data_IF_131495119586
#
_entry.id   IF_131495119586
#
_cell.length_a   1.000
_cell.length_b   1.000
_cell.length_c   1.000
_cell.angle_alpha   90.00
_cell.angle_beta   90.00
_cell.angle_gamma   90.00
#
_symmetry.space_group_name_H-M   'P 1'
#
loop_
_entity.id
_entity.type
_entity.pdbx_description
1 polymer ?
#
# COMPACT_ATOMS: atom_id res chain seq x y z
N UNK A 1 -10.18 -10.22 29.07
CA UNK A 1 -10.86 -8.92 29.52
C UNK A 1 -11.52 -8.28 28.51
N UNK A 2 -12.60 -7.53 28.42
CA UNK A 2 -13.54 -7.48 27.51
C UNK A 2 -12.84 -6.98 25.97
N UNK A 3 -13.26 -8.24 25.04
CA UNK A 3 -12.30 -8.88 24.35
C UNK A 3 -12.57 -7.68 22.74
N UNK A 4 -11.59 -6.99 22.82
CA UNK A 4 -11.30 -6.16 21.27
C UNK A 4 -10.69 -7.53 20.38
N UNK A 5 -10.44 -6.59 19.31
CA UNK A 5 -9.31 -7.19 18.75
C UNK A 5 -7.72 -7.05 18.68
N UNK A 6 -6.92 -7.52 18.98
CA UNK A 6 -5.63 -7.19 19.42
C UNK A 6 -4.62 -7.46 17.77
N UNK A 7 -3.72 -6.43 17.85
CA UNK A 7 -2.94 -6.54 16.88
C UNK A 7 -1.84 -7.76 16.90
N UNK A 8 -1.01 -8.45 15.93
CA UNK A 8 -0.47 -8.92 16.06
C UNK A 8 1.12 -9.06 15.94
N UNK A 9 1.80 -8.80 16.85
CA UNK A 9 3.16 -7.88 16.79
C UNK A 9 4.15 -9.12 16.36
N UNK A 10 4.79 -8.55 15.14
CA UNK A 10 6.01 -8.91 14.63
C UNK A 10 7.20 -8.58 15.06
N UNK A 11 7.47 -7.27 15.89
CA UNK A 11 8.28 -6.66 16.37
C UNK A 11 7.45 -5.66 17.59
N UNK A 12 8.77 -5.41 19.01
CA UNK A 12 8.01 -4.71 19.90
C UNK A 12 7.02 -3.48 19.74
N UNK A 13 7.34 -3.12 18.46
CA UNK A 13 7.02 -1.59 17.51
C UNK A 13 6.17 -1.91 16.63
N UNK A 14 5.93 -2.88 16.15
CA UNK A 14 5.23 -3.27 14.76
C UNK A 14 4.10 -3.85 15.13
N UNK A 15 2.90 -3.80 14.85
CA UNK A 15 2.15 -4.33 14.92
C UNK A 15 0.92 -4.36 13.95
N UNK A 16 0.08 -5.86 13.47
CA UNK A 16 -0.28 -6.13 12.19
C UNK A 16 -1.67 -6.91 12.21
N UNK A 17 -2.17 -6.08 11.86
CA UNK A 17 -3.92 -6.83 11.53
C UNK A 17 -4.44 -7.28 9.94
N UNK A 18 -4.16 -8.22 9.91
CA UNK A 18 -5.02 -8.55 8.91
C UNK A 18 -6.00 -10.27 8.66
N UNK A 19 -6.69 -9.88 7.73
CA UNK A 19 -7.83 -11.25 7.36
C UNK A 19 -7.66 -12.05 7.34
N UNK A 20 -5.96 -12.46 7.57
CA UNK A 20 -5.61 -14.01 6.64
C UNK A 20 -5.67 -14.54 8.10
N UNK A 21 -5.21 -14.02 9.10
CA UNK A 21 -5.18 -14.57 10.38
C UNK A 21 -6.67 -15.10 10.73
N UNK A 22 -7.81 -14.39 10.65
CA UNK A 22 -8.99 -14.95 10.75
C UNK A 22 -9.69 -15.97 9.88
N UNK A 23 -9.16 -16.48 8.91
CA UNK A 23 -9.46 -17.49 8.08
C UNK A 23 -9.10 -18.30 8.93
N UNK A 24 -10.48 -19.54 8.77
CA UNK A 24 -9.79 -21.17 8.97
C UNK A 24 -8.83 -21.92 8.24
N UNK A 25 -8.76 -21.57 7.27
CA UNK A 25 -7.17 -22.22 6.41
C UNK A 25 -6.61 -21.08 5.71
N UNK A 26 -5.31 -20.74 5.76
CA UNK A 26 -4.68 -19.70 4.83
C UNK A 26 -5.03 -19.90 3.36
N UNK A 27 -5.52 -21.01 3.05
CA UNK A 27 -5.75 -21.22 1.36
C UNK A 27 -6.99 -20.82 1.23
N UNK A 28 -7.56 -20.45 1.80
CA UNK A 28 -9.34 -20.10 1.61
C UNK A 28 -9.81 -19.05 0.86
N UNK A 29 -10.22 -18.63 -0.01
CA UNK A 29 -10.60 -17.94 -0.90
C UNK A 29 -12.07 -16.70 -0.06
N UNK A 30 -11.31 -15.70 0.04
CA UNK A 30 -11.79 -14.64 0.69
C UNK A 30 -13.37 -14.05 -0.60
N UNK A 31 -13.97 -14.77 -0.30
CA UNK A 31 -15.25 -14.25 -0.96
C UNK A 31 -16.54 -13.06 -0.30
N UNK A 32 -15.73 -11.98 -0.08
CA UNK A 32 -16.77 -11.30 0.37
C UNK A 32 -17.39 -9.89 -0.38
N UNK A 33 -18.88 -9.84 -0.21
CA UNK A 33 -19.36 -9.26 -0.79
C UNK A 33 -19.58 -7.66 0.20
N UNK A 34 -19.34 -6.39 -0.52
CA UNK A 34 -19.40 -5.12 -0.14
C UNK A 34 -19.85 -4.65 1.55
N UNK A 35 -21.25 -5.40 2.00
CA UNK A 35 -21.62 -4.81 3.46
C UNK A 35 -20.44 -5.25 4.06
N UNK A 36 -20.14 -6.59 3.95
CA UNK A 36 -19.06 -7.68 5.03
C UNK A 36 -17.57 -6.58 5.34
N UNK A 37 -17.36 -6.13 3.86
CA UNK A 37 -15.36 -6.16 3.40
C UNK A 37 -16.00 -4.41 4.80
N UNK A 38 -16.81 -3.40 4.03
CA UNK A 38 -17.29 -2.49 5.42
C UNK A 38 -17.20 -2.46 6.15
N UNK A 39 -17.83 -3.75 6.68
CA UNK A 39 -17.95 -3.63 8.31
C UNK A 39 -16.46 -3.93 9.03
N UNK A 40 -15.71 -5.23 8.19
CA UNK A 40 -14.44 -5.29 8.51
C UNK A 40 -13.53 -4.31 8.42
N UNK A 41 -13.14 -3.16 7.53
CA UNK A 41 -12.98 -2.13 7.60
C UNK A 41 -13.07 -1.00 9.10
N UNK A 42 -14.50 -1.12 9.70
CA UNK A 42 -14.95 -0.27 10.77
C UNK A 42 -14.13 -1.04 11.77
N UNK A 43 -14.35 -2.82 11.66
CA UNK A 43 -13.87 -3.11 13.03
C UNK A 43 -12.08 -3.13 13.03
N UNK A 44 -11.62 -2.88 12.15
CA UNK A 44 -10.10 -2.82 12.28
C UNK A 44 -9.47 -1.84 12.65
N UNK A 45 -10.25 -0.44 12.44
CA UNK A 45 -10.22 0.72 12.65
C UNK A 45 -10.71 1.10 13.98
N UNK A 46 -11.98 0.62 14.29
CA UNK A 46 -12.56 0.91 16.03
C UNK A 46 -12.39 -0.07 16.66
N UNK A 47 -12.46 -1.42 16.45
CA UNK A 47 -12.83 -2.14 17.16
C UNK A 47 -11.23 -3.03 17.67
N UNK A 48 -10.09 -2.91 16.88
CA UNK A 48 -8.82 -3.13 17.32
C UNK A 48 -8.77 -2.05 18.27
N UNK A 49 -7.87 -2.71 19.29
CA UNK A 49 -7.30 -2.09 20.88
C UNK A 49 -5.35 -1.77 19.67
N UNK A 50 -5.08 -0.61 18.98
CA UNK A 50 -3.71 -0.42 19.16
C UNK A 50 -3.08 0.16 20.06
N UNK A 51 -3.52 0.55 20.63
CA UNK A 51 -3.18 1.56 21.77
C UNK A 51 -2.41 2.50 21.25
N UNK A 52 -1.54 2.99 21.66
CA UNK A 52 -0.68 4.42 21.22
C UNK A 52 0.41 3.96 20.52
N UNK A 53 -0.03 4.84 18.72
CA UNK A 53 0.44 4.57 17.55
C UNK A 53 0.98 6.14 17.28
N UNK A 54 2.40 6.29 16.73
CA UNK A 54 2.89 7.45 15.98
C UNK A 54 2.33 7.09 14.37
N UNK A 55 2.17 6.16 14.02
CA UNK A 55 2.04 5.78 12.86
C UNK A 55 0.74 4.60 12.44
N UNK A 56 0.09 4.69 11.64
CA UNK A 56 -1.24 3.23 10.83
C UNK A 56 -0.71 3.64 9.81
N UNK A 57 -0.14 2.54 8.80
CA UNK A 57 0.12 2.31 7.41
C UNK A 57 -1.37 1.13 7.15
N UNK A 58 -2.04 1.94 6.25
CA UNK A 58 -2.74 1.17 5.68
C UNK A 58 -2.84 0.43 4.34
N UNK A 59 -2.32 -0.97 4.10
CA UNK A 59 -2.53 -1.42 2.69
C UNK A 59 -3.66 -1.15 2.10
N UNK A 60 -3.98 -0.33 0.63
CA UNK A 60 -5.17 -0.63 0.05
C UNK A 60 -4.87 -1.44 -0.82
N UNK A 61 -6.61 -2.11 -1.30
CA UNK A 61 -6.46 -3.21 -2.73
C UNK A 61 -5.90 -1.74 -3.42
N UNK A 62 -5.62 -2.76 -4.94
CA UNK A 62 -5.62 -1.62 -6.12
C UNK A 62 -6.36 -1.06 -6.64
N UNK A 63 -6.36 0.25 -7.16
CA UNK A 63 -7.84 1.12 -7.90
C UNK A 63 -8.90 1.83 -7.22
N UNK A 64 -9.74 2.54 -7.50
CA UNK A 64 -10.63 3.59 -7.25
C UNK A 64 -11.80 2.61 -6.07
N UNK A 65 -12.07 1.60 -5.40
CA UNK A 65 -12.72 1.15 -4.86
C UNK A 65 -13.66 1.37 -4.15
N UNK A 66 -14.61 0.99 -3.56
CA UNK A 66 -15.68 1.28 -2.08
C UNK A 66 -14.64 1.56 -0.90
N UNK A 67 -13.68 0.64 -0.70
CA UNK A 67 -13.01 0.52 0.38
C UNK A 67 -11.97 2.17 0.55
N UNK A 68 -11.37 2.49 -0.39
CA UNK A 68 -11.08 3.57 -0.27
C UNK A 68 -12.12 4.93 0.48
N UNK A 69 -13.31 4.90 -0.18
CA UNK A 69 -14.35 5.59 0.50
C UNK A 69 -14.45 5.20 1.42
N UNK A 70 -14.42 4.14 2.45
CA UNK A 70 -15.01 3.64 3.66
C UNK A 70 -13.81 3.86 4.65
N UNK A 71 -12.41 3.59 4.12
CA UNK A 71 -11.42 4.33 4.86
C UNK A 71 -11.59 5.22 5.42
N UNK A 72 -11.97 6.41 4.32
CA UNK A 72 -11.69 8.22 3.88
C UNK A 72 -13.13 8.20 5.21
N UNK A 73 -13.99 7.76 5.30
CA UNK A 73 -14.82 7.65 5.76
C UNK A 73 -14.87 7.63 7.17
N UNK A 74 -14.33 6.60 7.77
CA UNK A 74 -14.38 5.99 9.35
C UNK A 74 -13.33 6.64 9.78
N UNK A 75 -11.71 7.43 8.86
CA UNK A 75 -11.09 8.03 9.60
C UNK A 75 -11.21 9.63 9.43
N UNK A 76 -12.20 9.89 8.83
CA UNK A 76 -12.81 11.59 8.93
C UNK A 76 -12.26 12.31 9.96
N UNK A 77 -12.76 11.64 10.91
CA UNK A 77 -12.60 12.46 12.41
C UNK A 77 -11.28 12.36 13.35
N UNK A 78 -10.42 11.41 12.93
CA UNK A 78 -9.37 10.79 13.36
C UNK A 78 -7.97 12.19 12.34
N UNK A 79 -8.42 12.73 11.06
CA UNK A 79 -7.84 12.93 9.96
C UNK A 79 -7.04 11.81 8.95
N UNK A 80 -6.76 11.92 8.24
CA UNK A 80 -5.97 11.17 6.80
C UNK A 80 -4.70 11.83 6.65
N UNK A 81 -3.81 11.82 7.32
CA UNK A 81 -1.83 12.90 6.95
C UNK A 81 -1.72 12.82 5.45
N UNK A 82 -2.16 11.45 4.87
CA UNK A 82 -1.93 11.36 3.52
C UNK A 82 -1.81 10.35 2.95
N UNK A 83 -1.61 9.78 1.57
CA UNK A 83 -1.74 8.97 0.62
C UNK A 83 -0.61 8.77 0.36
N UNK A 84 0.63 7.63 0.37
CA UNK A 84 1.49 7.58 -1.06
C UNK A 84 1.15 6.76 -1.96
N UNK A 85 1.52 7.26 -3.21
CA UNK A 85 0.84 6.75 -4.47
C UNK A 85 2.05 5.50 -4.97
N UNK A 86 1.99 4.06 -5.03
CA UNK A 86 2.62 3.85 -5.89
C UNK A 86 2.90 3.16 -7.22
N UNK A 87 3.22 2.89 -7.81
CA UNK A 87 3.16 2.64 -9.74
C UNK A 87 5.12 2.34 -10.17
N UNK A 88 4.34 1.74 -11.24
CA UNK A 88 5.69 0.72 -12.18
C UNK A 88 5.92 1.83 -12.87
N UNK A 89 6.64 1.66 -13.83
CA UNK A 89 7.40 2.43 -15.07
C UNK A 89 6.39 2.20 -16.19
N UNK A 90 5.91 1.09 -16.29
CA UNK A 90 4.55 1.12 -17.22
C UNK A 90 3.30 1.53 -17.79
N UNK A 91 3.11 1.88 -18.81
CA UNK A 91 2.01 3.29 -18.90
C UNK A 91 0.40 2.53 -18.66
N UNK A 92 0.39 1.34 -19.03
CA UNK A 92 -0.74 0.68 -18.23
C UNK A 92 -1.08 0.62 -16.23
N UNK A 93 0.36 0.91 -15.93
CA UNK A 93 0.21 1.12 -14.07
C UNK A 93 0.11 2.40 -14.25
N UNK A 94 0.75 4.05 -15.09
CA UNK A 94 0.42 5.25 -14.65
C UNK A 94 -0.81 5.29 -14.73
N UNK A 95 -1.30 5.11 -15.82
CA UNK A 95 -2.79 5.21 -16.00
C UNK A 95 -3.69 4.80 -15.08
N UNK A 96 -3.97 3.80 -14.40
CA UNK A 96 -4.65 4.03 -12.81
C UNK A 96 -4.10 4.41 -12.25
N UNK A 97 -2.63 4.91 -11.85
CA UNK A 97 -2.76 5.57 -10.69
C UNK A 97 -2.88 6.90 -10.94
N UNK A 98 -3.22 7.77 -12.42
CA UNK A 98 -3.91 8.99 -12.77
C UNK A 98 -5.18 8.95 -12.23
N UNK A 99 -6.47 7.60 -12.51
CA UNK A 99 -7.53 7.90 -11.83
C UNK A 99 -7.54 7.90 -9.85
N UNK A 100 -6.23 7.16 -9.55
CA UNK A 100 -6.47 7.35 -8.13
C UNK A 100 -5.96 8.66 -7.38
N UNK A 101 -4.86 9.11 -8.44
CA UNK A 101 -4.70 10.65 -7.90
C UNK A 101 -5.60 11.21 -8.14
N UNK A 102 -6.64 11.63 -8.96
CA UNK A 102 -8.21 12.57 -9.32
C UNK A 102 -9.06 11.69 -8.09
N UNK A 103 -9.25 10.72 -7.55
CA UNK A 103 -10.06 10.23 -6.49
C UNK A 103 -9.58 10.45 -5.10
N UNK A 104 -8.26 10.87 -5.22
CA UNK A 104 -7.54 11.56 -3.68
C UNK A 104 -8.20 12.96 -3.24
N UNK A 105 -8.14 13.75 -4.83
CA UNK A 105 -8.63 14.67 -4.65
C UNK A 105 -9.74 14.97 -4.60
N UNK A 106 -10.90 14.12 -4.75
CA UNK A 106 -11.67 14.19 -4.94
C UNK A 106 -12.76 14.00 -3.20
N UNK A 107 -11.57 12.71 -2.87
CA UNK A 107 -12.19 12.32 -1.07
C UNK A 107 -11.69 13.56 -0.56
N UNK A 108 -10.60 14.58 -0.82
CA UNK A 108 -9.62 15.03 -0.12
C UNK A 108 -8.06 14.52 0.92
N UNK A 109 -7.83 13.84 0.22
CA UNK A 109 -6.90 12.56 0.67
C UNK A 109 -5.78 13.84 0.15
N UNK A 110 -4.78 14.23 1.47
CA UNK A 110 -3.26 15.12 0.96
C UNK A 110 -2.76 13.37 0.14
N UNK A 111 -2.23 14.07 -0.55
CA UNK A 111 -0.97 13.22 -1.68
C UNK A 111 0.02 13.81 -1.56
N UNK A 112 0.97 12.47 -0.43
CA UNK A 112 2.19 12.69 0.13
C UNK A 112 3.42 12.81 -0.87
N UNK A 113 3.01 11.81 -1.42
CA UNK A 113 3.83 11.73 -3.10
C UNK A 113 3.92 10.29 -3.77
N UNK A 114 4.36 10.10 -4.64
CA UNK A 114 4.70 8.99 -5.71
C UNK A 114 5.69 8.55 -5.61
N UNK A 115 5.73 6.74 -5.55
CA UNK A 115 6.96 6.42 -5.64
C UNK A 115 6.93 4.79 -6.82
N UNK A 116 8.17 5.18 -7.43
CA UNK A 116 8.38 4.38 -8.57
C UNK A 116 9.14 2.75 -8.35
N UNK A 117 7.81 2.07 -8.35
CA UNK A 117 8.63 0.98 -8.07
C UNK A 117 9.30 -0.18 -9.21
N UNK A 118 10.13 -0.94 -9.19
CA UNK A 118 10.73 -1.65 -10.06
C UNK A 118 11.38 -0.88 -11.00
N UNK A 119 12.07 0.13 -11.11
CA UNK A 119 12.51 1.32 -12.01
C UNK A 119 13.60 0.98 -12.84
N UNK A 120 14.25 -0.14 -12.40
CA UNK A 120 15.63 -0.96 -12.98
C UNK A 120 15.60 -2.24 -12.41
N UNK A 121 16.78 -2.72 -12.80
CA UNK A 121 17.62 -3.61 -12.11
C UNK A 121 18.96 -3.68 -11.85
N UNK A 122 19.55 -3.34 -10.48
CA UNK A 122 20.87 -3.50 -10.52
C UNK A 122 21.83 -5.31 -10.55
N UNK A 123 22.38 -5.43 -11.50
CA UNK A 123 22.77 -7.09 -11.34
C UNK A 123 23.99 -6.99 -9.85
N UNK A 124 23.80 -7.76 -9.34
CA UNK A 124 24.47 -8.31 -8.03
C UNK A 124 25.96 -8.33 -8.30
N UNK A 125 25.92 -9.19 -9.45
CA UNK A 125 27.58 -9.76 -9.84
C UNK A 125 27.85 -9.28 -10.68
N UNK A 126 27.24 -8.14 -11.66
CA UNK A 126 28.45 -7.34 -12.26
C UNK A 126 28.27 -5.87 -12.55
N UNK A 127 27.16 -5.63 -11.26
CA UNK A 127 26.66 -4.05 -10.87
C UNK A 127 26.27 -3.34 -12.36
N UNK A 128 26.00 -4.06 -13.38
CA UNK A 128 25.27 -3.45 -14.68
C UNK A 128 23.82 -3.48 -14.61
N UNK A 129 23.39 -1.91 -14.64
CA UNK A 129 22.32 -1.99 -14.60
C UNK A 129 21.60 -2.19 -15.98
N UNK A 130 20.08 -2.50 -15.49
CA UNK A 130 19.32 -2.81 -17.07
C UNK A 130 18.38 -2.21 -16.47
N UNK A 131 17.22 -1.51 -17.54
CA UNK A 131 16.15 -1.15 -17.70
C UNK A 131 15.04 -1.95 -18.33
N UNK A 132 14.71 -2.87 -17.24
CA UNK A 132 13.52 -3.99 -17.19
C UNK A 132 12.32 -3.56 -18.21
N UNK A 133 12.21 -2.73 -17.50
CA UNK A 133 10.72 -1.77 -18.17
C UNK A 133 10.53 -0.32 -18.22
N UNK A 134 11.24 -0.53 -19.37
CA UNK A 134 11.78 0.95 -19.80
C UNK A 134 10.59 2.13 -20.07
N UNK A 135 10.77 3.11 -19.46
CA UNK A 135 9.58 3.73 -19.62
C UNK A 135 9.48 4.61 -20.86
N UNK A 136 8.19 4.64 -21.56
CA UNK A 136 7.60 5.05 -23.09
C UNK A 136 7.51 6.53 -22.93
N UNK A 137 7.01 7.18 -21.87
CA UNK A 137 6.52 8.53 -21.34
C UNK A 137 6.85 8.69 -20.65
N UNK A 138 8.41 8.55 -20.03
CA UNK A 138 8.71 9.38 -18.79
C UNK A 138 8.74 9.23 -16.91
N UNK A 139 7.88 7.42 -17.45
CA UNK A 139 7.45 7.52 -16.01
C UNK A 139 6.64 7.89 -14.67
N UNK A 140 6.81 7.52 -13.80
CA UNK A 140 5.97 8.33 -12.34
C UNK A 140 6.95 9.68 -11.85
N UNK A 141 8.32 10.15 -12.47
CA UNK A 141 8.52 11.45 -12.52
C UNK A 141 7.84 12.43 -13.33
N UNK A 142 7.90 11.95 -13.87
CA UNK A 142 7.07 12.79 -15.63
C UNK A 142 5.50 12.78 -15.03
N UNK A 143 4.97 11.90 -14.87
CA UNK A 143 3.73 11.47 -14.32
C UNK A 143 3.38 12.49 -13.15
N UNK A 144 3.85 12.46 -11.86
CA UNK A 144 4.72 13.76 -10.66
C UNK A 144 4.02 14.96 -11.20
N UNK A 145 4.97 15.55 -12.36
CA UNK A 145 5.14 16.86 -12.67
C UNK A 145 3.97 17.12 -13.11
N UNK A 146 3.16 16.22 -14.52
CA UNK A 146 2.22 16.67 -15.16
C UNK A 146 0.96 17.00 -13.95
N UNK A 147 0.41 15.69 -13.12
CA UNK A 147 -0.17 15.60 -11.82
C UNK A 147 -0.08 16.74 -10.89
N UNK A 148 1.34 17.40 -10.98
CA UNK A 148 1.66 18.57 -9.64
C UNK A 148 1.43 17.59 -8.13
N UNK A 149 2.37 16.91 -8.28
CA UNK A 149 2.56 16.01 -6.87
C UNK A 149 3.73 15.43 -6.75
N UNK A 150 4.48 15.29 -5.81
CA UNK A 150 5.97 15.34 -5.38
C UNK A 150 6.33 13.92 -5.96
N UNK A 151 7.47 13.52 -6.34
CA UNK A 151 8.10 12.59 -6.90
C UNK A 151 8.94 12.11 -5.64
N UNK A 152 8.93 10.76 -4.75
CA UNK A 152 9.46 10.50 -3.51
C UNK A 152 10.23 9.82 -4.00
N UNK A 153 10.63 9.38 -5.19
CA UNK A 153 11.89 8.50 -6.10
C UNK A 153 11.60 7.29 -6.02
N UNK A 154 12.50 6.69 -6.20
CA UNK A 154 12.15 5.14 -7.38
C UNK A 154 12.89 4.11 -6.77
N UNK A 155 12.74 2.69 -6.55
CA UNK A 155 12.89 1.56 -6.18
C UNK A 155 13.26 0.56 -7.36
N UNK A 156 14.50 -0.06 -7.21
CA UNK A 156 14.90 -0.46 -8.50
C UNK A 156 14.39 -2.05 -7.70
N UNK A 157 14.61 -3.12 -9.03
CA UNK A 157 13.67 -4.59 -8.54
C UNK A 157 15.43 -4.70 -8.06
N UNK A 158 14.90 -5.88 -6.67
CA UNK A 158 15.93 -6.54 -6.16
C UNK A 158 15.42 -7.96 -5.88
N UNK A 159 15.85 -9.22 -6.31
CA UNK A 159 15.74 -10.55 -6.19
C UNK A 159 15.65 -10.87 -4.71
N UNK A 160 16.13 -10.24 -3.96
CA UNK A 160 16.13 -10.97 -2.44
C UNK A 160 15.22 -10.07 -1.94
N UNK A 161 14.45 -8.87 -2.74
CA UNK A 161 13.02 -8.82 -1.76
C UNK A 161 12.32 -9.75 -1.95
N UNK A 162 12.05 -10.41 -3.15
CA UNK A 162 10.80 -11.54 -3.56
C UNK A 162 11.78 -12.67 -2.64
N UNK A 163 12.58 -13.28 -2.83
CA UNK A 163 12.96 -14.26 -1.89
C UNK A 163 12.53 -13.98 -0.24
N UNK A 164 12.65 -12.59 0.08
CA UNK A 164 12.34 -12.23 1.82
C UNK A 164 11.13 -12.76 1.69
N UNK A 165 10.35 -12.02 1.00
CA UNK A 165 8.69 -12.15 1.00
C UNK A 165 8.05 -13.65 0.26
N UNK A 166 8.89 -14.96 0.01
CA UNK A 166 8.56 -15.96 -0.43
C UNK A 166 8.55 -16.64 1.01
N UNK A 167 9.66 -16.19 1.65
CA UNK A 167 10.20 -17.16 2.74
C UNK A 167 9.25 -16.63 3.95
N UNK A 168 8.88 -15.19 3.69
CA UNK A 168 8.04 -15.14 5.08
C UNK A 168 8.87 -14.21 5.87
N UNK A 169 10.47 -13.54 5.63
CA UNK A 169 11.46 -13.14 6.61
C UNK A 169 11.40 -11.48 5.81
N UNK A 170 12.01 -10.67 7.05
CA UNK A 170 12.21 -9.92 6.69
C UNK A 170 13.65 -9.04 5.24
N UNK A 171 13.63 -8.49 4.83
CA UNK A 171 14.25 -8.09 3.48
C UNK A 171 15.74 -7.73 4.42
N UNK A 172 15.41 -7.04 5.13
CA UNK A 172 16.53 -5.99 6.39
C UNK A 172 17.12 -7.10 6.74
N UNK A 173 16.60 -8.53 7.65
CA UNK A 173 17.30 -9.46 7.73
C UNK A 173 18.94 -10.24 7.01
#
# INVERSE_FOLDING_TARGET
SLSGWSPVYVQDNLGVMSIGFMLPDPDDAVIWRGPKKNGLIKQFLKDVDWGELDFILIDTPPGTSDEHLSISQYLKESGIDGAIIITTPQEVALQDVRKEIDFCRKVKIPILGVVENMSGFICPNCKGESIIFAPTTGGAKKMAEECNIKYLGSIPLDPRIGKACDSGISFLD
#
